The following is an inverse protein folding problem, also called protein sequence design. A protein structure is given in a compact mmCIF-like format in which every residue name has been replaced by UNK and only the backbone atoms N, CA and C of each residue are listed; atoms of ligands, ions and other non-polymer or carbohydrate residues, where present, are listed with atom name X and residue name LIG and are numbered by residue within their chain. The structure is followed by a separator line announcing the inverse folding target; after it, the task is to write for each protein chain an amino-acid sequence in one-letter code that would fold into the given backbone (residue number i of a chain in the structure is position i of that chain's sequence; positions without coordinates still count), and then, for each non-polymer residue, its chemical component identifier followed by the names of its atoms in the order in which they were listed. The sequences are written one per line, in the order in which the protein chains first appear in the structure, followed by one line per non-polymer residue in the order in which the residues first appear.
data_IF_283021276912
#
_entry.id   IF_283021276912
#
_cell.length_a   1.000
_cell.length_b   1.000
_cell.length_c   1.000
_cell.angle_alpha   90.00
_cell.angle_beta   90.00
_cell.angle_gamma   90.00
#
_symmetry.space_group_name_H-M   'P 1'
#
loop_
_entity.id
_entity.type
_entity.pdbx_description
1 polymer ?
#
# COMPACT_ATOMS: atom_id res chain seq x y z
N UNK A 1 6.36 -16.75 42.41
CA UNK A 1 7.61 -16.60 41.16
C UNK A 1 7.71 -14.97 40.75
N UNK A 2 6.92 -14.35 40.67
CA UNK A 2 7.27 -12.80 40.81
C UNK A 2 7.62 -11.72 41.92
N UNK A 3 7.27 -12.50 42.85
CA UNK A 3 7.79 -11.62 44.15
C UNK A 3 9.39 -11.96 44.25
N UNK A 4 9.93 -12.89 43.84
CA UNK A 4 11.50 -13.32 44.00
C UNK A 4 12.43 -12.49 43.34
N UNK A 5 11.61 -12.30 42.00
CA UNK A 5 12.31 -11.24 40.76
C UNK A 5 12.58 -10.28 41.45
N UNK A 6 11.29 -9.57 41.93
CA UNK A 6 11.38 -7.97 41.88
C UNK A 6 12.69 -7.79 43.63
N UNK A 7 12.30 -8.72 44.64
CA UNK A 7 13.16 -8.81 45.49
C UNK A 7 14.68 -8.87 45.17
N UNK A 8 15.23 -9.84 44.41
CA UNK A 8 16.55 -9.88 43.80
C UNK A 8 17.03 -8.87 42.72
N UNK A 9 16.31 -7.88 42.03
CA UNK A 9 16.49 -6.96 41.42
C UNK A 9 17.12 -5.79 42.77
N UNK A 10 16.23 -5.70 43.41
CA UNK A 10 16.38 -4.58 44.53
C UNK A 10 17.89 -4.66 45.33
N UNK A 11 17.98 -5.75 45.57
CA UNK A 11 19.15 -6.22 46.29
C UNK A 11 20.59 -6.11 45.76
N UNK A 12 20.68 -6.13 44.34
CA UNK A 12 21.64 -6.36 43.39
C UNK A 12 21.84 -5.03 43.17
N UNK A 13 21.21 -3.67 42.94
CA UNK A 13 20.79 -2.10 42.86
C UNK A 13 22.03 -1.69 44.12
N UNK A 14 22.00 -1.64 45.81
CA UNK A 14 22.16 -1.54 47.02
C UNK A 14 23.78 -1.83 46.52
N UNK A 15 24.12 -2.73 46.01
CA UNK A 15 25.76 -2.86 46.09
C UNK A 15 26.47 -2.07 45.23
N UNK A 16 25.74 -1.33 43.81
CA UNK A 16 26.27 -1.24 42.77
C UNK A 16 26.63 0.72 42.55
N UNK A 17 27.64 0.88 42.37
CA UNK A 17 28.26 2.31 42.07
C UNK A 17 26.87 3.18 40.82
N UNK A 18 26.54 4.47 41.36
CA UNK A 18 25.69 4.48 40.42
C UNK A 18 26.31 5.08 38.88
N UNK A 19 27.40 4.75 38.58
CA UNK A 19 28.23 4.97 37.44
C UNK A 19 27.65 3.27 36.73
N UNK A 20 27.59 2.11 37.54
CA UNK A 20 27.69 1.29 37.00
C UNK A 20 26.00 0.89 36.89
N UNK A 21 25.19 1.60 37.74
CA UNK A 21 24.16 1.07 37.62
C UNK A 21 23.20 2.36 36.30
N UNK A 22 23.82 3.46 36.00
CA UNK A 22 23.56 3.91 34.55
C UNK A 22 24.36 3.33 33.42
N UNK A 23 25.43 2.43 33.69
CA UNK A 23 26.03 2.04 32.61
C UNK A 23 25.38 0.70 32.35
N UNK A 24 24.40 -0.17 32.73
CA UNK A 24 23.84 -1.43 32.82
C UNK A 24 22.37 -0.57 32.58
N UNK A 25 22.10 0.61 32.41
CA UNK A 25 20.48 0.91 32.45
C UNK A 25 20.73 1.43 31.00
N UNK A 26 21.86 1.78 30.58
CA UNK A 26 21.81 2.18 29.18
C UNK A 26 22.52 1.40 28.27
N UNK A 27 22.56 -0.17 28.72
CA UNK A 27 22.63 -1.55 27.72
C UNK A 27 21.95 -2.03 27.39
N UNK A 28 20.72 -2.28 28.89
CA UNK A 28 19.30 -2.32 28.71
C UNK A 28 18.72 -2.15 27.50
N UNK A 29 18.66 -0.36 27.34
CA UNK A 29 17.81 0.64 26.90
C UNK A 29 18.46 0.48 25.29
N UNK A 30 19.80 0.15 25.06
CA UNK A 30 20.41 0.17 23.50
C UNK A 30 20.27 -1.57 23.63
N UNK A 31 20.22 -2.34 24.10
CA UNK A 31 19.67 -4.05 23.53
C UNK A 31 18.42 -3.98 23.08
N UNK A 32 17.32 -3.22 23.99
CA UNK A 32 16.30 -3.00 23.39
C UNK A 32 15.50 -2.40 21.99
N UNK A 33 16.37 -0.98 22.00
CA UNK A 33 16.58 -0.28 20.89
C UNK A 33 16.54 -1.51 19.62
N UNK A 34 17.89 -2.30 19.68
CA UNK A 34 18.52 -3.51 18.29
C UNK A 34 17.73 -4.21 18.25
N UNK A 35 17.16 -4.99 19.59
CA UNK A 35 16.04 -6.10 19.69
C UNK A 35 14.70 -5.31 18.35
N UNK A 36 14.25 -4.27 18.74
CA UNK A 36 12.84 -3.90 18.20
C UNK A 36 13.51 -3.46 16.64
N UNK A 37 14.47 -2.86 15.99
CA UNK A 37 15.04 -3.17 15.21
C UNK A 37 14.95 -4.37 13.99
N UNK A 38 16.25 -5.52 14.87
CA UNK A 38 16.17 -6.27 14.10
C UNK A 38 14.89 -7.21 14.03
N UNK A 39 13.57 -7.05 15.46
CA UNK A 39 12.41 -7.74 14.81
C UNK A 39 11.62 -6.73 13.60
N UNK A 40 11.59 -5.88 13.26
CA UNK A 40 11.13 -4.84 12.17
C UNK A 40 11.58 -5.44 11.14
N UNK A 41 12.78 -5.25 10.54
CA UNK A 41 13.85 -5.93 9.59
C UNK A 41 13.89 -7.73 9.35
N UNK A 42 13.23 -8.14 10.27
CA UNK A 42 13.13 -9.53 9.86
C UNK A 42 12.06 -9.69 9.61
N UNK A 43 10.82 -9.34 10.26
CA UNK A 43 9.21 -8.90 9.60
C UNK A 43 9.29 -8.82 8.72
N UNK A 44 9.51 -7.94 7.76
CA UNK A 44 9.86 -7.48 6.11
C UNK A 44 10.55 -8.03 5.21
N UNK A 45 11.51 -9.07 6.22
CA UNK A 45 12.47 -10.47 5.26
C UNK A 45 11.71 -11.02 5.05
N UNK A 46 10.72 -11.75 6.37
CA UNK A 46 9.57 -12.95 6.51
C UNK A 46 8.83 -12.68 5.60
N UNK A 47 7.91 -11.64 5.56
CA UNK A 47 7.00 -11.41 4.48
C UNK A 47 7.18 -10.90 2.87
N UNK A 48 8.20 -10.63 2.42
CA UNK A 48 9.16 -10.93 1.34
C UNK A 48 9.34 -12.59 0.85
N UNK A 49 10.12 -13.03 1.97
CA UNK A 49 10.44 -14.59 1.45
C UNK A 49 9.07 -15.43 1.30
N UNK A 50 7.74 -15.05 2.68
CA UNK A 50 6.63 -16.08 2.25
C UNK A 50 6.01 -15.66 0.84
N UNK A 51 6.21 -14.36 1.00
CA UNK A 51 5.87 -13.56 -1.05
C UNK A 51 5.88 -14.53 -2.06
N UNK A 52 7.57 -14.77 -2.33
CA UNK A 52 8.75 -15.53 -2.93
C UNK A 52 8.14 -16.76 -2.95
N UNK A 53 7.97 -17.36 -2.00
CA UNK A 53 7.87 -19.27 -1.97
C UNK A 53 6.55 -18.95 -2.62
N UNK A 54 5.29 -18.28 -2.57
CA UNK A 54 3.76 -18.47 -2.59
C UNK A 54 3.59 -18.21 -3.90
N UNK A 55 4.64 -17.30 -4.42
CA UNK A 55 4.78 -17.10 -5.97
C UNK A 55 5.68 -18.35 -6.95
N UNK A 56 6.30 -18.99 -6.07
CA UNK A 56 7.63 -20.24 -6.76
C UNK A 56 6.14 -21.39 -6.84
N UNK A 57 5.66 -21.74 -5.72
CA UNK A 57 4.40 -22.53 -5.59
C UNK A 57 3.67 -22.04 -6.28
N UNK A 58 2.95 -21.04 -6.43
CA UNK A 58 1.98 -20.98 -7.88
C UNK A 58 2.17 -21.07 -9.58
N UNK A 59 3.83 -20.83 -9.41
CA UNK A 59 4.58 -20.86 -10.48
C UNK A 59 5.04 -22.33 -11.02
N UNK A 60 4.73 -23.13 -10.00
CA UNK A 60 4.89 -24.43 -10.21
C UNK A 60 3.53 -25.03 -10.53
N UNK A 61 2.59 -24.54 -9.43
CA UNK A 61 1.24 -25.89 -9.95
C UNK A 61 -0.08 -25.16 -10.77
N UNK A 62 0.17 -23.56 -10.17
CA UNK A 62 -1.14 -23.02 -10.50
C UNK A 62 -1.65 -22.47 -12.33
N UNK A 63 -2.86 -23.42 -13.06
CA UNK A 63 -2.44 -23.34 -14.17
C UNK A 63 -3.71 -22.53 -14.51
N UNK A 64 -4.09 -21.55 -13.86
CA UNK A 64 -5.34 -20.94 -13.83
C UNK A 64 -6.93 -21.29 -13.42
N UNK A 65 -7.83 -20.79 -13.63
CA UNK A 65 -9.22 -21.80 -13.34
C UNK A 65 -9.90 -21.44 -15.21
N UNK A 66 -10.91 -22.25 -14.77
CA UNK A 66 -11.79 -21.82 -16.06
C UNK A 66 -12.66 -20.41 -16.08
N UNK A 67 -13.15 -20.22 -16.91
CA UNK A 67 -14.77 -19.03 -16.94
C UNK A 67 -15.36 -19.89 -16.26
N UNK A 68 -16.40 -18.95 -15.74
CA UNK A 68 -17.37 -19.44 -15.02
C UNK A 68 -18.82 -18.76 -15.59
N UNK A 69 -18.68 -18.29 -16.02
CA UNK A 69 -19.75 -17.63 -17.14
C UNK A 69 -20.31 -15.86 -16.51
N UNK A 70 -19.33 -16.02 -15.94
CA UNK A 70 -19.47 -14.64 -14.93
C UNK A 70 -18.82 -13.33 -16.16
N UNK A 71 -17.88 -13.40 -16.76
CA UNK A 71 -17.20 -12.40 -17.30
C UNK A 71 -18.04 -12.13 -18.32
N UNK A 72 -18.42 -10.16 -18.64
CA UNK A 72 -19.06 -9.82 -19.76
C UNK A 72 -18.27 -9.74 -20.89
N UNK A 73 -17.14 -10.98 -21.06
CA UNK A 73 -16.46 -11.38 -21.98
C UNK A 73 -16.30 -12.45 -22.59
N UNK A 74 -16.39 -13.05 -23.70
CA UNK A 74 -16.13 -14.40 -24.42
C UNK A 74 -15.46 -14.99 -24.32
N UNK A 75 -14.31 -15.77 -23.37
CA UNK A 75 -13.32 -16.43 -23.70
C UNK A 75 -13.26 -17.41 -24.61
N UNK A 76 -11.72 -17.88 -25.10
CA UNK A 76 -11.62 -18.98 -26.22
C UNK A 76 -11.41 -20.10 -25.52
N UNK A 77 -11.84 -21.33 -26.75
CA UNK A 77 -12.24 -22.46 -25.72
C UNK A 77 -10.69 -22.88 -25.58
N UNK A 78 -11.01 -23.51 -23.82
CA UNK A 78 -9.52 -23.90 -23.35
C UNK A 78 -8.70 -22.46 -22.09
N UNK A 79 -9.37 -21.60 -22.73
CA UNK A 79 -8.38 -19.99 -22.23
C UNK A 79 -8.63 -19.69 -20.90
N UNK A 80 -8.00 -19.71 -19.93
CA UNK A 80 -7.73 -19.81 -18.64
C UNK A 80 -7.37 -18.73 -18.02
N UNK A 81 -8.53 -18.45 -16.72
CA UNK A 81 -8.01 -17.02 -16.00
C UNK A 81 -7.25 -17.20 -14.68
N UNK A 82 -6.29 -15.77 -15.01
CA UNK A 82 -5.41 -16.06 -13.57
C UNK A 82 -5.45 -15.35 -12.52
N UNK A 83 -6.20 -14.15 -13.07
CA UNK A 83 -6.72 -13.29 -12.36
C UNK A 83 -7.62 -12.32 -13.20
N UNK A 84 -8.94 -12.09 -11.84
CA UNK A 84 -10.05 -11.02 -12.20
C UNK A 84 -9.56 -9.65 -10.78
N UNK A 85 -9.26 -8.48 -11.06
CA UNK A 85 -8.83 -7.73 -10.07
C UNK A 85 -10.00 -6.25 -10.75
N UNK A 86 -11.02 -6.07 -10.01
CA UNK A 86 -11.56 -5.20 -10.07
C UNK A 86 -10.88 -3.18 -9.61
N UNK A 87 -11.43 -2.43 -9.84
CA UNK A 87 -11.10 -1.47 -9.48
C UNK A 87 -9.67 -1.05 -10.00
N UNK A 88 -9.03 -0.98 -11.14
CA UNK A 88 -8.19 -0.79 -12.05
C UNK A 88 -8.55 0.47 -13.27
N UNK A 89 -7.29 1.45 -13.07
CA UNK A 89 -7.38 2.32 -13.98
C UNK A 89 -6.71 2.04 -15.27
N UNK A 90 -7.25 2.14 -16.57
CA UNK A 90 -6.79 2.24 -17.74
C UNK A 90 -5.89 3.60 -18.03
N UNK A 91 -4.30 3.11 -18.22
CA UNK A 91 -3.47 4.26 -19.09
C UNK A 91 -2.59 4.22 -20.12
N UNK A 92 -2.69 5.55 -20.73
CA UNK A 92 -1.90 5.98 -21.77
C UNK A 92 -0.73 6.37 -21.34
N UNK A 93 0.17 6.13 -22.77
CA UNK A 93 1.48 6.93 -22.30
C UNK A 93 1.54 7.35 -23.86
N UNK A 94 0.80 8.42 -23.98
CA UNK A 94 1.58 9.14 -25.38
C UNK A 94 3.02 9.45 -25.53
N UNK A 95 4.15 8.74 -26.21
CA UNK A 95 5.63 9.37 -26.39
C UNK A 95 6.19 7.99 -25.61
N UNK A 96 5.63 7.17 -25.18
CA UNK A 96 6.30 6.22 -24.66
C UNK A 96 6.41 4.96 -25.39
N UNK A 97 7.76 4.23 -26.23
CA UNK A 97 8.12 3.26 -27.34
C UNK A 97 9.16 3.00 -26.65
N UNK A 98 9.61 1.37 -27.44
CA UNK A 98 10.35 0.75 -27.32
C UNK A 98 10.75 0.26 -25.77
N UNK A 99 9.62 -0.25 -25.17
CA UNK A 99 9.02 -0.67 -23.43
C UNK A 99 10.57 -2.21 -24.20
N UNK A 100 11.19 -2.62 -22.80
CA UNK A 100 11.74 -3.59 -22.45
C UNK A 100 11.27 -4.73 -23.23
N UNK A 101 12.03 -6.06 -23.85
CA UNK A 101 11.14 -6.96 -24.18
C UNK A 101 10.90 -8.15 -22.86
N UNK A 102 9.08 -8.31 -23.33
CA UNK A 102 9.27 -9.51 -21.62
C UNK A 102 9.66 -10.78 -21.41
N UNK A 103 10.62 -10.34 -20.31
CA UNK A 103 11.53 -11.29 -19.81
C UNK A 103 10.94 -11.86 -18.51
N UNK A 104 11.51 -13.41 -18.15
CA UNK A 104 10.81 -13.90 -16.71
C UNK A 104 11.70 -13.16 -15.31
N UNK A 105 12.92 -12.51 -16.37
CA UNK A 105 13.97 -11.89 -14.96
C UNK A 105 13.33 -10.80 -14.09
N UNK A 106 11.82 -9.82 -14.52
CA UNK A 106 11.00 -9.02 -13.81
C UNK A 106 10.16 -9.31 -12.95
N UNK A 107 10.44 -10.22 -11.75
CA UNK A 107 9.87 -10.80 -10.79
C UNK A 107 9.14 -9.21 -9.70
N UNK A 108 8.17 -9.09 -9.69
CA UNK A 108 7.42 -7.98 -8.67
C UNK A 108 7.84 -7.59 -8.07
N UNK A 109 8.49 -6.18 -7.46
CA UNK A 109 8.73 -5.42 -6.43
C UNK A 109 7.42 -5.11 -5.52
N UNK A 110 7.07 -4.66 -4.77
CA UNK A 110 6.30 -4.06 -4.46
C UNK A 110 5.92 -3.02 -4.80
N UNK A 111 5.39 -2.03 -5.58
CA UNK A 111 6.22 -0.86 -5.68
C UNK A 111 5.53 0.27 -4.79
N UNK A 112 6.66 1.33 -5.02
CA UNK A 112 6.06 2.46 -3.75
C UNK A 112 4.70 3.00 -4.12
N UNK A 113 3.70 3.73 -3.47
CA UNK A 113 2.84 4.75 -3.49
C UNK A 113 2.92 6.31 -4.24
N UNK A 114 3.78 6.10 -5.29
CA UNK A 114 4.58 7.33 -5.97
C UNK A 114 3.77 7.99 -6.66
N UNK A 115 3.20 9.40 -7.05
CA UNK A 115 2.87 9.81 -7.91
C UNK A 115 3.08 9.32 -9.55
N UNK A 116 1.95 9.58 -9.75
CA UNK A 116 1.43 9.37 -11.70
C UNK A 116 2.55 10.02 -12.50
N UNK A 117 3.27 9.77 -13.06
CA UNK A 117 4.39 10.65 -13.84
C UNK A 117 3.76 11.65 -15.03
N UNK A 118 4.54 12.64 -15.09
CA UNK A 118 4.00 13.47 -16.68
C UNK A 118 3.99 12.84 -17.38
N UNK A 119 2.65 13.66 -18.29
CA UNK A 119 2.60 12.58 -19.64
C UNK A 119 1.97 11.55 -19.76
N UNK A 120 1.55 11.32 -18.50
CA UNK A 120 0.13 9.55 -18.63
C UNK A 120 -1.08 9.82 -18.54
N UNK A 121 -1.75 9.57 -19.06
CA UNK A 121 -3.33 10.00 -19.19
C UNK A 121 -4.14 9.08 -18.37
N UNK A 122 -4.77 9.09 -17.27
CA UNK A 122 -5.15 8.01 -16.96
C UNK A 122 -6.93 8.43 -17.03
N UNK A 123 -7.43 6.76 -17.49
CA UNK A 123 -8.69 6.93 -17.83
C UNK A 123 -9.69 6.51 -17.05
N UNK A 124 -10.76 5.55 -17.50
CA UNK A 124 -11.65 5.51 -16.58
C UNK A 124 -11.36 4.32 -15.87
N UNK A 125 -12.15 3.57 -14.68
CA UNK A 125 -11.54 2.82 -13.92
C UNK A 125 -12.79 1.60 -14.28
N UNK A 126 -12.13 0.15 -14.54
CA UNK A 126 -12.73 -0.75 -14.68
C UNK A 126 -12.37 -2.10 -13.94
N UNK A 127 -12.70 -3.44 -14.59
CA UNK A 127 -11.76 -4.62 -13.89
C UNK A 127 -10.76 -5.03 -14.94
N UNK A 128 -9.59 -5.55 -14.65
CA UNK A 128 -8.39 -6.04 -15.25
C UNK A 128 -9.27 -7.89 -15.04
N UNK A 129 -8.70 -8.26 -16.47
CA UNK A 129 -8.57 -9.50 -16.25
C UNK A 129 -7.27 -10.29 -16.71
N UNK A 130 -6.58 -11.12 -16.39
CA UNK A 130 -5.19 -11.74 -16.78
C UNK A 130 -6.40 -13.00 -16.81
N UNK A 131 -5.32 -13.82 -18.52
CA UNK A 131 -5.82 -14.79 -18.69
C UNK A 131 -4.68 -15.55 -19.59
N UNK A 132 -4.72 -16.71 -19.83
CA UNK A 132 -3.70 -17.67 -20.52
C UNK A 132 -3.08 -17.20 -21.62
N UNK A 133 -3.82 -15.95 -22.08
CA UNK A 133 -3.50 -15.73 -23.97
C UNK A 133 -3.64 -14.45 -23.97
N UNK A 134 -4.04 -13.30 -22.88
CA UNK A 134 -4.17 -11.64 -22.96
C UNK A 134 -4.90 -11.74 -21.88
N UNK A 135 -4.21 -9.94 -21.94
CA UNK A 135 -4.26 -9.39 -20.54
C UNK A 135 -5.75 -8.11 -20.91
N UNK A 136 -6.87 -8.19 -20.54
CA UNK A 136 -8.26 -7.87 -20.49
C UNK A 136 -8.44 -6.23 -19.61
N UNK A 137 -9.04 -5.07 -20.46
CA UNK A 137 -9.51 -4.27 -19.79
C UNK A 137 -11.01 -3.76 -20.09
N UNK A 138 -12.17 -4.41 -18.95
CA UNK A 138 -13.38 -4.12 -18.94
C UNK A 138 -13.44 -2.95 -18.27
N UNK A 139 -13.82 -1.99 -19.41
CA UNK A 139 -14.03 -0.24 -18.89
C UNK A 139 -15.42 -0.30 -19.37
N UNK A 140 -16.61 0.89 -18.56
CA UNK A 140 -17.72 1.24 -18.63
C UNK A 140 -17.91 2.00 -19.95
N UNK A 141 -17.35 2.40 -20.66
CA UNK A 141 -16.73 2.92 -22.34
C UNK A 141 -16.30 2.05 -23.27
N UNK A 142 -15.26 1.41 -23.14
CA UNK A 142 -14.32 0.63 -24.08
C UNK A 142 -13.61 -0.50 -23.62
N UNK A 143 -13.51 -1.85 -23.82
CA UNK A 143 -12.66 -2.44 -23.63
C UNK A 143 -11.61 -2.28 -24.14
N UNK A 144 -10.19 -3.04 -23.51
CA UNK A 144 -9.37 -2.89 -24.30
C UNK A 144 -8.92 -4.44 -24.10
N UNK A 145 -7.95 -4.34 -25.10
CA UNK A 145 -7.15 -6.36 -25.09
C UNK A 145 -5.51 -6.01 -25.18
N UNK A 146 -4.74 -6.97 -24.87
CA UNK A 146 -3.52 -7.39 -24.75
C UNK A 146 -3.14 -8.36 -25.14
N UNK A 147 -3.29 -9.25 -26.54
CA UNK A 147 -2.95 -10.32 -26.71
C UNK A 147 -1.54 -10.73 -26.64
N UNK A 148 -0.88 -11.31 -25.94
CA UNK A 148 0.57 -11.44 -25.60
C UNK A 148 1.40 -12.30 -26.93
N UNK A 149 0.27 -12.87 -27.81
CA UNK A 149 1.42 -12.96 -29.58
C UNK A 149 1.53 -11.57 -29.27
N UNK A 150 1.32 -10.65 -29.46
CA UNK A 150 1.27 -9.60 -30.24
C UNK A 150 2.10 -8.41 -29.65
N UNK A 151 2.18 -8.92 -28.30
CA UNK A 151 3.41 -8.19 -27.19
C UNK A 151 4.23 -8.04 -27.35
N UNK A 152 4.93 -7.16 -27.95
CA UNK A 152 6.40 -6.61 -27.99
C UNK A 152 7.28 -5.94 -26.80
N UNK A 153 6.88 -5.57 -25.72
CA UNK A 153 7.00 -4.72 -24.89
C UNK A 153 6.31 -4.67 -23.72
N UNK A 154 6.87 -5.21 -22.51
CA UNK A 154 6.28 -4.08 -20.83
C UNK A 154 7.20 -4.14 -20.27
N UNK A 155 6.58 -3.47 -19.07
CA UNK A 155 7.35 -2.70 -17.75
C UNK A 155 6.30 -2.82 -16.92
N UNK A 156 6.68 -2.70 -15.56
CA UNK A 156 6.27 -2.55 -13.94
C UNK A 156 7.08 -1.58 -13.96
N UNK A 157 6.52 -0.31 -13.21
CA UNK A 157 6.59 1.13 -12.57
C UNK A 157 7.23 0.58 -11.23
N UNK A 158 8.58 0.91 -10.97
CA UNK A 158 9.12 0.68 -9.95
C UNK A 158 8.48 1.46 -8.69
N UNK A 159 7.96 2.57 -8.93
CA UNK A 159 7.78 4.01 -8.04
C UNK A 159 5.87 3.79 -8.20
N UNK A 160 5.09 3.59 -9.04
CA UNK A 160 4.11 3.73 -9.28
C UNK A 160 2.87 2.18 -9.62
N UNK A 161 2.06 1.87 -8.96
CA UNK A 161 2.10 0.69 -9.19
C UNK A 161 0.97 0.10 -10.46
N UNK A 162 2.16 1.01 -11.45
CA UNK A 162 1.35 1.04 -13.39
C UNK A 162 2.08 -0.38 -14.20
N UNK A 163 1.57 -0.81 -14.86
CA UNK A 163 2.26 -1.98 -15.76
C UNK A 163 1.58 -1.05 -17.60
N UNK A 164 2.89 -1.06 -18.36
CA UNK A 164 2.75 -0.56 -19.43
C UNK A 164 2.83 -1.85 -20.00
N UNK A 165 1.98 -1.64 -21.53
CA UNK A 165 2.40 -2.59 -22.56
C UNK A 165 2.37 -2.29 -23.91
N UNK A 166 3.02 -2.36 -24.30
CA UNK A 166 3.29 -2.44 -25.81
C UNK A 166 3.08 -3.40 -27.17
N UNK A 167 2.27 -2.92 -27.88
CA UNK A 167 1.91 -4.04 -29.23
C UNK A 167 2.02 -3.79 -30.57
N UNK A 168 2.42 -4.84 -31.06
CA UNK A 168 2.86 -4.30 -32.90
C UNK A 168 2.24 -4.01 -33.10
N UNK A 169 1.22 -3.80 -33.14
CA UNK A 169 0.11 -3.36 -34.21
C UNK A 169 -0.89 -2.27 -33.35
N UNK A 170 -0.39 -1.38 -32.53
CA UNK A 170 -0.49 -0.44 -31.77
C UNK A 170 0.02 0.95 -32.31
N UNK A 171 0.05 2.24 -32.54
CA UNK A 171 0.71 3.46 -32.56
C UNK A 171 1.22 3.89 -31.07
N UNK A 172 0.40 3.48 -29.86
CA UNK A 172 0.37 4.15 -28.54
C UNK A 172 0.52 2.72 -27.39
N UNK A 173 1.71 3.44 -26.52
CA UNK A 173 1.81 2.28 -25.12
C UNK A 173 0.54 2.76 -24.15
N UNK A 174 -0.25 1.55 -23.71
CA UNK A 174 -1.23 1.78 -22.80
C UNK A 174 -0.93 0.67 -21.63
N UNK A 175 -1.99 0.91 -20.59
CA UNK A 175 -1.61 -0.53 -19.54
C UNK A 175 -2.57 -0.21 -18.56
N UNK A 176 -2.23 -0.65 -17.20
CA UNK A 176 -3.15 -0.54 -15.69
C UNK A 176 -2.15 -0.03 -14.81
N UNK A 177 -2.89 0.89 -14.47
CA UNK A 177 -2.64 1.20 -12.94
C UNK A 177 -3.69 0.61 -11.79
N UNK A 178 -3.04 0.36 -10.98
CA UNK A 178 -3.68 -0.43 -9.95
C UNK A 178 -3.84 -0.65 -8.67
N UNK A 179 -4.38 -0.66 -7.40
CA UNK A 179 -4.57 -0.07 -6.17
C UNK A 179 -3.26 -0.89 -5.88
N UNK A 180 -2.21 -0.12 -5.05
CA UNK A 180 -0.66 -0.71 -4.27
C UNK A 180 -0.88 -1.99 -3.48
N UNK A 181 -1.99 -2.01 -2.95
CA UNK A 181 -2.18 -3.69 -2.16
C UNK A 181 -1.82 -4.68 -3.47
N UNK A 182 -2.78 -4.45 -4.13
CA UNK A 182 -3.04 -5.73 -5.31
C UNK A 182 -1.48 -5.69 -6.15
N UNK A 183 -0.63 -4.40 -6.65
CA UNK A 183 -0.15 -4.35 -7.27
C UNK A 183 1.46 -5.56 -7.90
N UNK A 184 1.61 -6.19 -6.33
CA UNK A 184 2.36 -7.14 -6.19
C UNK A 184 1.75 -8.57 -6.98
N UNK A 185 0.62 -9.23 -6.60
CA UNK A 185 -0.31 -10.07 -7.11
C UNK A 185 -0.46 -9.82 -8.53
N UNK A 186 -1.10 -8.46 -8.45
CA UNK A 186 -1.38 -8.27 -10.55
C UNK A 186 0.01 -8.56 -11.28
N UNK A 187 0.64 -7.98 -11.13
CA UNK A 187 2.40 -8.08 -11.67
C UNK A 187 2.68 -9.27 -11.86
N UNK A 188 2.70 -10.18 -10.77
CA UNK A 188 2.95 -11.30 -10.94
C UNK A 188 2.10 -12.67 -11.67
N UNK A 189 0.99 -12.34 -11.42
CA UNK A 189 0.04 -13.31 -12.37
C UNK A 189 0.12 -12.51 -14.04
N UNK A 190 0.21 -11.46 -14.11
CA UNK A 190 0.69 -11.01 -15.55
C UNK A 190 1.74 -12.09 -16.16
N UNK A 191 3.61 -12.00 -15.16
CA UNK A 191 4.19 -12.71 -15.53
C UNK A 191 4.11 -14.16 -15.94
N UNK A 192 3.36 -14.89 -14.93
CA UNK A 192 2.64 -15.89 -14.69
C UNK A 192 2.01 -16.78 -16.29
N UNK A 193 0.68 -15.71 -16.52
CA UNK A 193 0.20 -16.09 -17.54
C UNK A 193 1.00 -15.71 -18.77
N UNK A 194 1.82 -14.72 -19.18
CA UNK A 194 2.87 -14.53 -20.27
C UNK A 194 4.38 -15.44 -20.34
N UNK A 195 4.68 -16.54 -18.99
CA UNK A 195 5.66 -17.18 -19.22
C UNK A 195 4.92 -18.62 -19.40
N UNK A 196 3.62 -18.86 -19.31
CA UNK A 196 2.75 -19.78 -20.19
C UNK A 196 2.71 -19.71 -20.63
N UNK A 197 2.12 -18.77 -21.81
CA UNK A 197 1.67 -18.33 -23.11
C UNK A 197 3.47 -18.68 -23.75
N UNK A 198 4.44 -18.19 -23.60
CA UNK A 198 5.46 -18.38 -24.25
C UNK A 198 6.37 -20.14 -24.29
N UNK A 199 5.55 -20.67 -23.12
CA UNK A 199 6.21 -22.13 -22.42
C UNK A 199 7.47 -22.11 -21.83
N UNK A 200 7.72 -20.75 -20.95
CA UNK A 200 8.71 -20.55 -20.35
C UNK A 200 8.64 -20.17 -18.60
N UNK A 201 7.20 -21.33 -18.61
CA UNK A 201 6.87 -21.57 -17.09
C UNK A 201 8.51 -21.84 -16.14
N UNK A 202 9.29 -22.76 -16.69
CA UNK A 202 10.22 -23.20 -16.18
C UNK A 202 11.08 -22.28 -15.71
N UNK A 203 11.51 -21.31 -16.72
CA UNK A 203 12.23 -20.31 -16.34
C UNK A 203 12.02 -19.61 -15.30
N UNK A 204 10.63 -18.90 -15.01
CA UNK A 204 10.25 -17.94 -14.20
C UNK A 204 10.52 -18.95 -12.80
N UNK A 205 10.24 -20.11 -12.71
CA UNK A 205 10.01 -20.94 -11.31
C UNK A 205 11.82 -21.04 -11.14
N UNK A 206 12.42 -21.64 -12.35
CA UNK A 206 13.57 -21.06 -11.66
C UNK A 206 14.80 -19.79 -11.41
N UNK A 207 14.22 -18.99 -11.82
CA UNK A 207 14.15 -17.27 -11.38
C UNK A 207 13.57 -16.95 -9.85
N UNK A 208 12.59 -17.55 -10.13
CA UNK A 208 11.92 -17.56 -8.52
C UNK A 208 13.00 -18.13 -6.99
N UNK A 209 13.35 -19.49 -8.05
CA UNK A 209 13.86 -20.20 -6.92
C UNK A 209 15.62 -19.50 -7.03
N UNK A 210 16.28 -18.35 -7.71
CA UNK A 210 17.33 -17.76 -7.00
C UNK A 210 17.03 -16.55 -6.54
N UNK A 211 15.96 -16.07 -6.65
CA UNK A 211 15.28 -14.91 -5.76
C UNK A 211 15.29 -15.38 -4.59
N UNK A 212 14.82 -16.89 -4.36
CA UNK A 212 14.55 -17.31 -2.50
C UNK A 212 16.22 -17.49 -1.95
N UNK A 213 16.95 -18.06 -2.59
CA UNK A 213 18.34 -18.31 -2.55
C UNK A 213 19.15 -16.31 -2.22
N UNK A 214 18.53 -15.82 -2.79
CA UNK A 214 19.25 -14.33 -2.69
C UNK A 214 18.64 -13.75 -1.26
N UNK A 215 17.79 -13.92 -1.22
CA UNK A 215 16.59 -13.82 0.22
C UNK A 215 17.08 -14.51 1.42
N UNK A 216 17.52 -15.83 0.92
CA UNK A 216 18.17 -16.29 2.21
C UNK A 216 19.11 -15.83 3.04
N UNK A 217 20.51 -15.37 1.29
CA UNK A 217 21.96 -14.63 1.83
C UNK A 217 21.80 -13.60 2.46
N UNK A 218 19.90 -12.55 2.39
CA UNK A 218 20.24 -11.56 3.02
C UNK A 218 19.07 -11.83 4.39
N UNK A 219 18.96 -13.00 4.80
CA UNK A 219 18.18 -12.64 6.07
C UNK A 219 19.13 -11.78 7.05
N UNK A 220 18.61 -11.35 8.14
CA UNK A 220 19.17 -10.14 8.51
C UNK A 220 20.02 -11.15 10.10
N UNK A 221 21.12 -10.27 10.18
CA UNK A 221 21.36 -11.68 11.88
C UNK A 221 21.38 -10.80 13.15
N UNK A 222 20.80 -11.70 14.03
CA UNK A 222 20.36 -11.52 15.26
C UNK A 222 22.12 -10.34 15.57
N UNK A 223 21.57 -9.15 15.79
CA UNK A 223 21.93 -8.08 16.47
C UNK A 223 23.48 -8.16 17.86
N UNK A 224 24.32 -7.92 18.18
CA UNK A 224 25.33 -8.44 19.15
C UNK A 224 24.60 -7.54 20.15
N UNK A 225 24.75 -7.86 21.39
CA UNK A 225 24.55 -7.38 22.65
C UNK A 225 25.62 -5.67 22.70
N UNK A 226 24.97 -5.35 23.56
CA UNK A 226 25.59 -3.85 23.89
C UNK A 226 26.01 -4.48 25.38
N UNK A 227 26.89 -3.68 25.72
CA UNK A 227 27.74 -4.39 27.37
C UNK A 227 27.64 -3.01 27.91
N UNK A 228 27.49 -3.17 29.17
CA UNK A 228 27.31 -1.88 30.21
C UNK A 228 28.87 -0.73 30.15
N UNK A 229 30.27 -2.19 29.66
CA UNK A 229 31.53 -1.00 29.07
C UNK A 229 31.43 0.01 28.24
N UNK A 230 30.16 0.02 27.47
CA UNK A 230 30.26 0.44 26.26
C UNK A 230 29.40 1.93 26.39
N UNK A 231 28.73 2.08 27.26
CA UNK A 231 27.68 2.98 27.74
C UNK A 231 29.18 4.39 27.72
N UNK A 232 28.20 5.49 26.82
CA UNK A 232 28.88 6.88 26.82
C UNK A 232 29.41 7.15 28.26
N UNK A 233 30.44 7.67 28.80
CA UNK A 233 31.00 8.36 29.99
C UNK A 233 30.16 9.64 29.33
N UNK A 234 29.76 10.35 30.58
CA UNK A 234 28.07 10.60 30.56
C UNK A 234 28.94 12.55 29.51
N UNK A 235 27.99 12.49 28.68
CA UNK A 235 27.48 13.68 28.41
C UNK A 235 26.54 14.11 29.82
N UNK A 236 26.67 14.41 31.01
CA UNK A 236 26.26 15.36 31.64
C UNK A 236 25.10 16.00 30.97
N UNK A 237 24.07 15.81 30.85
CA UNK A 237 23.29 17.06 30.26
C UNK A 237 22.98 18.05 31.75
N UNK A 238 23.90 18.38 32.08
CA UNK A 238 23.41 19.84 32.93
C UNK A 238 22.79 20.23 32.42
N UNK A 239 21.09 21.15 33.05
CA UNK A 239 20.54 21.69 32.31
C UNK A 239 21.08 23.38 32.01
N UNK A 240 22.44 23.97 32.55
CA UNK A 240 23.13 24.54 31.51
C UNK A 240 23.82 24.59 30.83
N UNK A 241 24.09 23.06 30.24
CA UNK A 241 24.80 22.94 28.68
C UNK A 241 23.69 23.07 27.68
N UNK A 242 22.51 23.22 27.73
CA UNK A 242 21.39 23.32 26.79
C UNK A 242 21.34 24.99 26.68
N UNK A 243 21.53 25.81 27.54
CA UNK A 243 21.36 27.17 27.87
C UNK A 243 22.35 27.34 26.96
N UNK A 244 23.59 27.44 27.23
CA UNK A 244 25.12 27.41 26.84
C UNK A 244 25.38 27.31 25.22
N UNK A 245 24.85 26.37 24.80
CA UNK A 245 24.25 26.17 23.30
C UNK A 245 23.39 27.01 22.67
N UNK A 246 22.45 26.90 23.17
CA UNK A 246 21.47 28.08 22.83
C UNK A 246 21.44 29.19 22.94
N UNK A 247 22.64 29.76 23.96
CA UNK A 247 23.07 31.52 24.23
C UNK A 247 24.21 31.55 23.05
N UNK A 248 25.20 30.47 22.93
CA UNK A 248 26.24 30.68 21.86
C UNK A 248 25.14 30.70 20.53
N UNK A 249 24.75 29.64 20.33
CA UNK A 249 23.69 29.92 18.84
C UNK A 249 22.88 31.02 19.03
N UNK A 250 22.13 31.84 19.66
CA UNK A 250 21.73 32.97 19.76
C UNK A 250 22.44 33.73 19.85
N UNK A 251 23.37 34.22 20.39
CA UNK A 251 24.28 35.13 20.08
C UNK A 251 25.00 35.35 18.86
N UNK A 252 25.22 34.08 17.89
CA UNK A 252 26.18 33.66 16.46
C UNK A 252 24.57 34.68 16.01
N UNK A 253 23.04 34.12 16.15
CA UNK A 253 22.31 35.04 15.34
C UNK A 253 22.03 36.57 16.01
N UNK A 254 22.73 36.98 16.96
CA UNK A 254 22.16 37.92 17.19
C UNK A 254 23.07 39.19 16.82
N UNK A 255 24.48 38.76 16.89
CA UNK A 255 25.80 38.89 16.54
C UNK A 255 25.83 39.16 14.98
N UNK A 256 25.48 38.23 14.29
CA UNK A 256 24.71 37.49 12.74
C UNK A 256 24.28 38.65 12.36
N UNK A 257 23.47 39.50 12.69
CA UNK A 257 22.19 39.89 12.42
C UNK A 257 21.95 41.94 12.11
N UNK A 258 23.29 42.32 12.10
CA UNK A 258 23.75 43.34 12.34
C UNK A 258 23.22 44.55 11.05
N UNK A 259 22.39 44.29 10.60
CA UNK A 259 21.33 44.94 9.50
C UNK A 259 19.88 44.73 9.46
N UNK A 260 19.07 45.35 9.97
CA UNK A 260 17.96 45.42 9.46
C UNK A 260 16.24 44.93 9.92
N UNK A 261 16.09 45.11 10.92
CA UNK A 261 14.79 45.18 11.67
C UNK A 261 14.20 46.07 11.28
N UNK A 262 12.24 46.42 10.94
CA UNK A 262 11.73 46.25 12.61
C UNK A 262 10.35 45.53 12.38
N UNK A 263 10.39 45.13 13.42
CA UNK A 263 9.03 45.47 14.83
C UNK A 263 7.92 44.37 13.91
N UNK A 264 6.66 43.58 14.76
CA UNK A 264 6.72 43.65 16.53
C UNK A 264 5.77 42.30 16.86
N UNK A 265 5.41 42.12 18.00
CA UNK A 265 4.94 41.59 18.68
C UNK A 265 4.72 40.11 19.36
N UNK A 266 5.29 39.73 20.66
CA UNK A 266 5.05 39.65 21.85
C UNK A 266 3.55 38.28 22.07
N UNK A 267 3.65 37.64 22.17
CA UNK A 267 2.95 37.44 23.37
C UNK A 267 3.12 35.93 23.66
N UNK A 268 3.48 35.31 25.22
CA UNK A 268 3.38 34.11 26.22
C UNK A 268 2.22 33.19 26.05
N UNK A 269 2.87 31.95 26.60
CA UNK A 269 2.42 31.32 27.95
C UNK A 269 2.82 30.43 28.03
N UNK A 270 3.55 30.49 29.38
CA UNK A 270 3.85 29.15 29.78
C UNK A 270 2.74 28.43 30.30
N UNK A 271 2.54 26.80 30.44
CA UNK A 271 2.12 26.29 31.68
C UNK A 271 2.27 25.39 31.90
N UNK A 272 2.68 24.69 32.93
CA UNK A 272 3.25 23.24 33.71
C UNK A 272 2.25 21.99 34.58
N UNK A 273 2.54 21.33 34.57
CA UNK A 273 1.91 20.36 35.65
C UNK A 273 1.53 18.51 34.85
N UNK A 274 2.25 17.79 35.43
CA UNK A 274 2.26 16.34 36.31
C UNK A 274 1.49 15.13 35.74
N UNK A 275 1.76 13.82 35.81
CA UNK A 275 1.08 12.97 35.74
C UNK A 275 0.33 12.02 36.10
N UNK A 276 -0.83 11.36 35.77
CA UNK A 276 -1.79 10.59 36.51
C UNK A 276 -1.44 8.91 36.20
N UNK A 277 -0.80 8.41 37.29
CA UNK A 277 -1.07 7.10 37.31
C UNK A 277 -1.95 6.29 37.20
N UNK A 278 -2.33 5.52 36.22
CA UNK A 278 -3.63 4.66 36.44
C UNK A 278 -3.76 3.28 36.29
N UNK A 279 -3.64 2.35 37.15
CA UNK A 279 -3.66 0.85 36.91
C UNK A 279 -4.32 0.24 36.32
N UNK A 280 -4.63 -0.87 35.27
CA UNK A 280 -5.14 -1.66 35.08
C UNK A 280 -4.63 -2.97 34.67
N UNK A 281 -5.78 -4.20 35.23
CA UNK A 281 -6.05 -5.31 35.56
C UNK A 281 -6.54 -5.64 34.22
N UNK A 282 -5.49 -7.21 34.08
CA UNK A 282 -5.61 -8.02 33.04
C UNK A 282 -6.94 -8.78 32.83
N UNK A 283 -7.77 -9.49 31.80
CA UNK A 283 -8.36 -9.85 32.26
C UNK A 283 -8.24 -10.22 30.41
N UNK A 284 -7.96 -11.76 30.03
CA UNK A 284 -8.62 -12.90 28.90
C UNK A 284 -9.86 -13.22 28.75
N UNK A 285 -10.29 -13.29 27.39
CA UNK A 285 -11.61 -13.84 26.99
C UNK A 285 -10.80 -15.05 26.15
N UNK A 286 -11.29 -16.57 26.44
CA UNK A 286 -11.25 -17.52 25.84
C UNK A 286 -11.92 -17.42 24.35
N UNK A 287 -11.65 -18.29 23.22
CA UNK A 287 -12.67 -18.20 21.98
C UNK A 287 -13.15 -19.50 21.96
N UNK A 288 -14.31 -19.59 21.26
CA UNK A 288 -15.65 -20.72 20.89
C UNK A 288 -15.38 -20.71 19.43
N UNK A 289 -14.88 -22.18 19.15
CA UNK A 289 -14.74 -22.89 17.78
C UNK A 289 -15.74 -23.74 17.56
N UNK A 290 -16.89 -23.23 16.90
CA UNK A 290 -17.59 -24.51 16.74
C UNK A 290 -17.90 -23.98 14.49
N UNK A 291 -17.37 -24.98 13.76
CA UNK A 291 -18.06 -26.31 13.59
C UNK A 291 -19.35 -26.16 12.60
N UNK A 292 -19.74 -26.51 11.35
CA UNK A 292 -20.89 -26.97 10.13
C UNK A 292 -20.37 -27.67 9.56
N UNK A 293 -21.20 -28.28 9.61
CA UNK A 293 -21.09 -30.10 8.81
C UNK A 293 -21.40 -29.71 7.76
N UNK A 294 -20.97 -30.97 6.87
CA UNK A 294 -21.16 -31.06 5.49
C UNK A 294 -22.69 -32.10 5.12
N UNK A 295 -23.19 -31.19 4.09
CA UNK A 295 -24.31 -32.26 3.38
C UNK A 295 -23.73 -32.53 2.09
N UNK A 296 -24.23 -33.63 1.62
CA UNK A 296 -24.04 -34.63 0.21
C UNK A 296 -24.87 -34.34 -0.76
N UNK A 297 -25.49 -35.01 -1.63
CA UNK A 297 -25.42 -34.54 -2.82
C UNK A 297 -26.94 -34.58 -3.88
N UNK A 298 -26.74 -34.46 -4.77
CA UNK A 298 -27.79 -35.22 -6.10
C UNK A 298 -29.29 -34.39 -6.54
N UNK A 299 -29.68 -34.77 -7.72
CA UNK A 299 -28.88 -35.22 -8.63
C UNK A 299 -29.51 -35.22 -10.45
N UNK A 300 -29.11 -35.15 -11.56
CA UNK A 300 -28.94 -34.51 -12.41
C UNK A 300 -29.80 -34.48 -13.32
N UNK A 301 -29.70 -33.47 -14.77
CA UNK A 301 -30.94 -32.93 -15.59
C UNK A 301 -30.43 -32.80 -16.67
N UNK A 302 -30.64 -33.86 -17.46
CA UNK A 302 -30.56 -33.91 -18.94
C UNK A 302 -31.14 -32.81 -20.00
N UNK A 303 -29.58 -32.73 -20.62
CA UNK A 303 -29.62 -31.87 -22.10
C UNK A 303 -30.58 -32.19 -23.24
N UNK A 304 -30.74 -31.83 -23.98
CA UNK A 304 -31.24 -32.19 -25.73
C UNK A 304 -30.24 -30.80 -26.44
N UNK A 305 -29.68 -31.53 -27.54
CA UNK A 305 -29.10 -30.93 -28.47
C UNK A 305 -29.87 -30.05 -29.42
N UNK A 306 -29.27 -29.15 -30.64
CA UNK A 306 -29.55 -28.09 -31.12
C UNK A 306 -30.07 -28.49 -32.70
N UNK A 307 -30.84 -27.24 -32.96
CA UNK A 307 -31.36 -27.52 -34.63
C UNK A 307 -30.94 -26.34 -35.00
N UNK A 308 -30.48 -26.45 -36.30
CA UNK A 308 -29.85 -25.42 -36.95
C UNK A 308 -30.91 -24.68 -38.05
N UNK A 309 -30.72 -23.46 -38.32
CA UNK A 309 -31.66 -22.81 -39.47
C UNK A 309 -31.56 -21.03 -39.18
N UNK A 310 -31.22 -19.71 -39.98
CA UNK A 310 -30.92 -19.69 -41.45
C UNK A 310 -30.04 -18.54 -41.40
N UNK A 311 -29.35 -18.59 -42.15
CA UNK A 311 -28.63 -16.99 -42.52
C UNK A 311 -29.65 -15.90 -43.22
N UNK A 312 -29.58 -14.77 -42.70
CA UNK A 312 -30.69 -13.72 -43.05
C UNK A 312 -29.74 -12.99 -43.62
N UNK A 313 -30.19 -12.14 -45.33
CA UNK A 313 -29.25 -11.34 -46.14
C UNK A 313 -29.71 -9.64 -45.61
N UNK A 314 -28.65 -9.28 -45.59
CA UNK A 314 -28.46 -7.83 -45.21
C UNK A 314 -29.41 -7.02 -46.04
N UNK A 315 -29.88 -6.09 -45.34
CA UNK A 315 -31.19 -5.20 -45.33
C UNK A 315 -30.38 -3.87 -46.13
N UNK A 316 -31.02 -2.88 -47.31
CA UNK A 316 -29.79 -1.67 -48.10
C UNK A 316 -29.82 -0.47 -47.23
N UNK A 317 -28.59 -0.20 -47.37
CA UNK A 317 -28.20 1.51 -46.48
C UNK A 317 -29.02 2.53 -46.68
N UNK A 318 -29.52 3.25 -45.53
CA UNK A 318 -30.17 4.72 -45.55
C UNK A 318 -29.06 5.97 -45.93
N UNK A 319 -29.73 6.60 -46.55
CA UNK A 319 -28.94 8.01 -46.87
C UNK A 319 -28.75 8.80 -45.61
N UNK A 320 -27.80 9.78 -45.50
CA UNK A 320 -27.66 10.35 -44.20
C UNK A 320 -28.55 11.31 -44.28
N UNK A 321 -28.96 11.44 -42.54
CA UNK A 321 -29.80 12.46 -42.70
C UNK A 321 -28.72 13.62 -42.18
N UNK A 322 -29.19 15.44 -42.28
CA UNK A 322 -27.97 16.62 -42.32
C UNK A 322 -28.24 16.74 -40.89
N UNK A 323 -26.52 16.85 -40.35
CA UNK A 323 -25.98 17.18 -38.83
C UNK A 323 -26.84 18.58 -38.50
N UNK A 324 -27.58 18.61 -37.47
CA UNK A 324 -27.22 19.55 -36.26
C UNK A 324 -26.48 20.84 -35.77
N UNK A 325 -26.35 22.29 -36.15
CA UNK A 325 -25.11 22.97 -36.01
C UNK A 325 -25.07 23.02 -34.26
N UNK A 326 -23.65 23.06 -34.51
CA UNK A 326 -23.16 23.15 -32.87
C UNK A 326 -23.52 25.02 -32.54
N UNK A 327 -23.77 24.85 -31.50
CA UNK A 327 -23.94 25.91 -30.26
C UNK A 327 -22.78 25.91 -29.60
N UNK A 328 -21.81 26.97 -29.60
CA UNK A 328 -20.87 26.84 -28.54
C UNK A 328 -21.03 27.21 -27.64
N UNK A 329 -20.91 26.56 -26.29
CA UNK A 329 -21.56 26.52 -24.72
C UNK A 329 -20.06 27.72 -24.15
N UNK A 330 -20.49 27.96 -23.26
CA UNK A 330 -19.85 28.92 -22.54
C UNK A 330 -18.83 28.32 -21.77
N UNK A 331 -17.75 28.78 -21.16
CA UNK A 331 -17.03 28.28 -20.29
C UNK A 331 -17.21 28.48 -18.74
N UNK A 332 -17.26 26.91 -18.07
CA UNK A 332 -17.57 27.22 -16.56
C UNK A 332 -17.23 27.90 -16.37
N UNK A 333 -16.94 28.64 -15.08
CA UNK A 333 -16.44 29.13 -14.04
C UNK A 333 -15.48 28.04 -13.72
N UNK A 334 -14.52 28.13 -13.33
CA UNK A 334 -13.43 27.88 -12.28
C UNK A 334 -13.57 27.62 -10.81
N UNK A 335 -13.85 26.23 -9.92
CA UNK A 335 -13.93 25.96 -8.90
C UNK A 335 -13.21 26.53 -8.10
N UNK A 336 -13.52 27.37 -6.67
CA UNK A 336 -12.49 28.04 -6.03
C UNK A 336 -11.51 26.78 -5.53
N UNK A 337 -9.92 27.23 -4.96
CA UNK A 337 -9.16 26.45 -4.21
C UNK A 337 -9.59 25.64 -3.24
N UNK A 338 -9.74 24.42 -2.90
CA UNK A 338 -10.60 23.60 -1.67
C UNK A 338 -9.64 23.54 -0.24
N UNK A 339 -10.09 24.10 0.93
CA UNK A 339 -9.41 24.36 1.89
C UNK A 339 -8.90 23.02 2.85
N UNK A 340 -7.98 22.56 2.38
CA UNK A 340 -7.31 21.14 2.85
C UNK A 340 -7.15 21.08 4.33
N UNK A 341 -6.94 22.56 5.13
CA UNK A 341 -6.57 22.66 6.22
C UNK A 341 -5.54 21.45 6.55
N UNK A 342 -4.29 21.31 6.36
CA UNK A 342 -3.39 20.24 6.43
C UNK A 342 -3.70 19.20 6.21
N UNK A 343 -4.50 18.51 5.51
CA UNK A 343 -4.94 17.57 5.01
C UNK A 343 -4.13 17.49 3.47
N UNK A 344 -3.40 16.32 2.87
CA UNK A 344 -2.47 16.01 1.97
C UNK A 344 -3.75 16.19 0.86
N UNK A 345 -2.95 17.08 -0.23
CA UNK A 345 -3.76 16.93 -1.75
C UNK A 345 -4.82 15.71 -2.12
N UNK A 346 -5.74 15.44 -2.15
CA UNK A 346 -6.47 14.33 -2.55
C UNK A 346 -7.53 14.52 -3.66
N UNK A 347 -8.12 13.82 -4.38
CA UNK A 347 -9.27 14.24 -5.16
C UNK A 347 -10.35 13.39 -4.44
N UNK A 348 -10.48 12.91 -3.24
CA UNK A 348 -11.56 12.54 -2.94
C UNK A 348 -12.61 13.89 -1.99
N UNK A 349 -12.23 15.04 -2.08
CA UNK A 349 -12.24 16.18 -1.21
C UNK A 349 -11.97 15.72 0.53
N UNK A 350 -10.97 15.08 0.62
CA UNK A 350 -10.43 14.51 2.35
C UNK A 350 -10.18 15.91 2.76
N UNK A 351 -10.41 16.89 4.26
CA UNK A 351 -9.82 17.86 4.75
C UNK A 351 -9.84 17.48 6.56
N UNK A 352 -9.25 18.79 7.12
CA UNK A 352 -9.26 17.92 8.50
C UNK A 352 -9.90 19.19 9.15
N UNK A 353 -10.71 19.80 8.72
CA UNK A 353 -11.81 21.38 8.94
C UNK A 353 -13.32 21.21 8.38
N UNK A 354 -13.67 20.09 8.18
CA UNK A 354 -15.10 20.19 8.21
C UNK A 354 -15.74 19.56 6.70
N UNK A 355 -17.14 19.38 7.05
CA UNK A 355 -17.74 18.10 6.33
C UNK A 355 -18.60 17.20 6.65
N UNK A 356 -18.91 16.03 6.30
CA UNK A 356 -19.56 14.79 6.52
C UNK A 356 -17.90 13.89 7.25
N UNK A 357 -18.16 13.03 8.02
CA UNK A 357 -17.47 12.28 8.86
C UNK A 357 -17.48 11.25 7.80
N UNK A 358 -16.54 10.44 7.64
CA UNK A 358 -16.09 9.13 6.52
C UNK A 358 -16.22 7.77 7.30
N UNK A 359 -17.23 6.96 7.15
CA UNK A 359 -17.38 6.27 7.77
C UNK A 359 -17.07 4.74 6.79
N UNK A 360 -16.68 5.02 6.12
CA UNK A 360 -17.07 4.11 4.64
C UNK A 360 -15.69 4.70 4.17
N UNK A 361 -14.38 4.67 4.13
CA UNK A 361 -13.85 5.72 3.13
C UNK A 361 -13.70 4.44 2.33
N UNK A 362 -13.34 5.29 0.95
CA UNK A 362 -12.69 4.40 0.17
C UNK A 362 -11.52 3.91 -0.13
N UNK A 363 -10.37 2.64 -0.36
CA UNK A 363 -9.45 1.96 0.02
C UNK A 363 -8.77 3.02 -0.84
N UNK A 364 -8.81 4.12 -1.26
CA UNK A 364 -7.98 5.42 -2.15
C UNK A 364 -7.29 6.27 -0.56
N UNK A 365 -8.46 6.19 -0.06
CA UNK A 365 -7.80 6.93 1.17
C UNK A 365 -6.38 6.57 1.93
N UNK A 366 -5.62 5.01 1.53
CA UNK A 366 -4.33 5.17 1.89
C UNK A 366 -3.22 5.37 0.90
N UNK A 367 -4.51 6.26 -0.21
CA UNK A 367 -2.76 6.84 -1.36
C UNK A 367 -2.47 8.11 -0.82
N UNK A 368 -3.31 8.82 -0.12
CA UNK A 368 -2.92 10.47 0.05
C UNK A 368 -2.80 10.39 1.57
N UNK A 369 -2.69 9.24 2.90
CA UNK A 369 -2.47 9.23 4.06
C UNK A 369 -1.70 8.19 4.67
N UNK A 370 -0.79 8.02 5.60
CA UNK A 370 -0.13 6.98 5.94
C UNK A 370 -1.37 6.37 6.54
N UNK A 371 -1.99 5.35 6.41
CA UNK A 371 -2.86 4.26 7.21
C UNK A 371 -2.38 3.62 8.13
N UNK A 372 -2.86 2.67 9.33
CA UNK A 372 -2.66 1.79 10.13
C UNK A 372 -2.79 0.48 9.15
N UNK A 373 -2.09 -0.57 9.85
CA UNK A 373 -2.31 -1.73 9.02
C UNK A 373 -3.65 -2.36 9.17
N UNK A 374 -4.47 -2.06 10.07
CA UNK A 374 -6.19 -2.53 10.67
C UNK A 374 -6.50 -1.49 10.00
N UNK A 375 -6.39 -0.30 8.93
CA UNK A 375 -7.38 0.92 8.17
C UNK A 375 -8.79 -0.21 7.82
N UNK A 376 -8.12 -1.01 6.95
CA UNK A 376 -8.97 -1.41 6.38
C UNK A 376 -10.66 -2.12 6.54
N UNK A 377 -10.20 -3.46 8.26
CA UNK A 377 -11.25 -3.78 8.65
C UNK A 377 -11.83 -3.04 9.79
N UNK A 378 -11.34 -1.77 10.23
CA UNK A 378 -11.65 -0.68 11.68
C UNK A 378 -12.94 -0.14 10.93
N UNK A 379 -13.51 -0.13 12.35
CA UNK A 379 -14.65 0.08 12.34
C UNK A 379 -15.13 1.78 12.65
N UNK A 380 -16.11 2.42 12.82
CA UNK A 380 -15.95 3.98 13.48
C UNK A 380 -15.69 5.28 12.12
N UNK A 381 -15.76 6.46 12.78
CA UNK A 381 -14.87 7.52 11.48
C UNK A 381 -13.42 7.09 11.47
N UNK A 382 -13.24 7.57 9.81
CA UNK A 382 -11.94 8.19 9.65
C UNK A 382 -11.11 9.29 10.61
N UNK A 383 -10.32 8.61 11.40
CA UNK A 383 -9.84 9.65 12.04
C UNK A 383 -7.69 10.07 11.89
N UNK A 384 -7.20 10.51 12.51
CA UNK A 384 -5.77 11.43 12.58
C UNK A 384 -5.38 10.58 14.05
N UNK A 385 -4.91 9.57 14.19
CA UNK A 385 -3.99 9.19 15.45
C UNK A 385 -2.70 10.59 15.97
N UNK A 386 -2.20 10.85 17.08
CA UNK A 386 -1.40 11.49 17.53
C UNK A 386 0.28 11.42 16.49
N UNK A 387 0.52 10.04 16.16
CA UNK A 387 1.70 9.73 15.15
C UNK A 387 1.42 10.04 14.07
N UNK A 388 0.04 10.62 13.69
CA UNK A 388 -0.11 11.29 12.35
C UNK A 388 -0.66 10.00 11.40
N UNK A 389 -0.72 8.86 11.86
CA UNK A 389 -1.51 8.24 10.74
C UNK A 389 -3.15 8.12 11.13
N UNK A 390 -3.51 7.50 9.96
CA UNK A 390 -5.24 7.52 9.56
C UNK A 390 -5.67 6.31 10.17
N UNK A 391 -6.78 5.63 11.17
CA UNK A 391 -7.43 5.06 11.85
C UNK A 391 -8.64 4.95 11.10
N UNK A 392 -9.38 3.76 10.82
CA UNK A 392 -11.20 3.74 11.08
C UNK A 392 -11.40 3.62 12.88
N UNK A 393 -11.16 4.00 13.68
CA UNK A 393 -11.62 3.28 15.37
C UNK A 393 -12.22 4.68 15.61
N UNK A 394 -12.11 5.77 14.78
CA UNK A 394 -12.70 7.12 15.46
C UNK A 394 -14.45 7.06 15.90
N UNK A 395 -14.72 7.74 17.45
CA UNK A 395 -15.16 7.92 17.90
C UNK A 395 -15.92 6.28 18.52
N UNK A 396 -14.47 5.79 18.52
CA UNK A 396 -14.38 4.33 19.51
C UNK A 396 -14.05 4.56 20.82
N UNK A 397 -14.41 3.56 21.89
CA UNK A 397 -13.51 3.66 22.94
C UNK A 397 -11.99 2.92 22.54
N UNK A 398 -11.06 3.56 23.44
CA UNK A 398 -9.36 3.48 22.81
C UNK A 398 -9.39 3.16 21.66
N UNK A 399 -10.14 4.43 20.51
CA UNK A 399 -9.35 4.81 19.86
C UNK A 399 -7.92 5.62 19.20
N UNK A 400 -6.92 5.11 18.42
CA UNK A 400 -5.88 5.30 18.33
C UNK A 400 -5.20 4.96 19.70
N UNK A 401 -4.91 4.41 20.14
CA UNK A 401 -4.24 4.05 21.52
C UNK A 401 -3.13 3.14 21.61
N UNK A 402 -2.52 2.64 20.55
CA UNK A 402 -1.66 1.85 19.99
C UNK A 402 -0.93 3.02 19.52
N UNK A 403 -1.29 4.52 18.79
CA UNK A 403 -0.58 5.41 18.06
C UNK A 403 -0.59 7.15 18.51
N UNK A 404 -0.72 6.74 19.87
CA UNK A 404 -0.64 7.92 21.04
C UNK A 404 -1.48 8.77 21.03
N UNK A 405 -3.09 8.03 20.56
CA UNK A 405 -4.70 8.78 21.14
C UNK A 405 -4.77 9.18 19.90
N UNK A 406 -6.09 10.18 19.86
CA UNK A 406 -6.92 10.76 18.85
C UNK A 406 -6.38 11.89 18.50
N UNK A 407 -5.76 12.72 17.30
CA UNK A 407 -5.87 13.84 17.47
C UNK A 407 -6.63 14.09 16.75
N UNK A 408 -7.31 14.44 15.63
CA UNK A 408 -8.41 14.90 14.84
C UNK A 408 -9.46 14.37 13.52
N UNK A 409 -10.83 14.40 13.60
CA UNK A 409 -11.24 13.33 12.53
C UNK A 409 -11.04 14.05 10.80
N UNK A 410 -11.23 13.12 10.01
CA UNK A 410 -11.36 13.20 8.97
C UNK A 410 -12.91 12.89 8.12
N UNK A 411 -12.79 14.53 7.45
CA UNK A 411 -14.17 14.94 6.90
C UNK A 411 -14.31 14.63 5.28
N UNK A 412 -15.18 14.34 4.79
CA UNK A 412 -14.97 14.55 3.05
C UNK A 412 -16.10 15.65 2.77
N UNK A 413 -15.81 16.35 2.02
CA UNK A 413 -16.67 17.92 1.24
C UNK A 413 -17.65 16.77 1.11
N UNK A 414 -19.20 17.80 0.76
CA UNK A 414 -20.19 17.46 -0.20
C UNK A 414 -19.94 18.46 -1.45
#
# INVERSE_FOLDING_TARGET
MRSLVACHRRCYDEGMTGTDARRSRWAERENDRRRRTFAAEMNEWRLRDETLRAMRDAAAGYTGRPDDGTLPVALRRDERIYLTLPGVYSVEAPGAHGLPRVAPDDVPVTPAAGPVPAGIRVGAGGTAVVTSRRLLFLGPQRNREWAYQHLTGMVHDAVVPMTLLEVGNRKSVSGLLVHVSAAAAFRFQVQLALAEAAGMRDALVARLDLLLAESGRRRPPPPPLAEPGQAPAGAAWSPVGVVAAAVAVLVLLVCGIGALLPDTAVRDAADEAAPVRVTTTAAAPTAPALAIKPAVPSPAVTSPAPAPTRSASPAPSRSPSPAPRRTTAKPKPRPKPLALCGAPRNTEGFTFCGGSLIRRPDFAACQYFDCIPAFPDGRGYMIQCADGMLSMSGGRPGSCSHHGGNRRPVYRRR
#
